data_IF_293955100253
#
_entry.id   IF_293955100253
#
_cell.length_a   1.000
_cell.length_b   1.000
_cell.length_c   1.000
_cell.angle_alpha   90.00
_cell.angle_beta   90.00
_cell.angle_gamma   90.00
#
_symmetry.space_group_name_H-M   'P 1'
#
loop_
_entity.id
_entity.type
_entity.pdbx_description
1 polymer ?
#
# COMPACT_ATOMS: atom_id res chain seq x y z
N UNK A 1 5.77 -6.33 -24.34
CA UNK A 1 6.60 -5.68 -23.81
C UNK A 1 6.71 -4.39 -23.62
N UNK A 2 7.75 -4.07 -22.80
CA UNK A 2 7.97 -2.86 -21.79
C UNK A 2 8.05 -2.00 -23.30
N UNK A 3 7.92 -0.57 -23.42
CA UNK A 3 8.04 0.34 -24.20
C UNK A 3 9.70 1.41 -23.97
N UNK A 4 10.38 0.88 -22.84
CA UNK A 4 11.39 1.84 -22.67
C UNK A 4 12.31 0.44 -22.06
N UNK A 5 12.78 -0.47 -22.71
CA UNK A 5 13.91 -1.41 -21.90
C UNK A 5 14.60 -0.53 -21.16
N UNK A 6 14.83 -0.81 -19.71
CA UNK A 6 16.18 -0.16 -19.06
C UNK A 6 15.21 1.27 -18.13
N UNK A 7 14.29 1.64 -18.36
CA UNK A 7 13.58 2.72 -17.88
C UNK A 7 13.18 2.13 -16.68
N UNK A 8 12.94 3.32 -15.49
CA UNK A 8 12.51 3.22 -13.82
C UNK A 8 11.45 3.53 -13.75
N UNK A 9 10.09 3.67 -12.83
CA UNK A 9 9.44 4.25 -12.79
C UNK A 9 9.32 4.65 -10.85
N UNK A 10 8.49 5.53 -10.53
CA UNK A 10 8.54 5.56 -8.93
C UNK A 10 6.77 5.17 -8.84
N UNK A 11 6.22 4.68 -9.50
CA UNK A 11 4.78 4.23 -9.38
C UNK A 11 4.93 3.25 -8.16
N UNK A 12 3.47 3.31 -7.76
CA UNK A 12 3.17 2.03 -6.39
C UNK A 12 2.85 0.91 -6.63
N UNK A 13 3.46 -0.12 -6.31
CA UNK A 13 3.03 -1.19 -6.61
C UNK A 13 3.44 -2.29 -5.46
N UNK A 14 2.95 -3.17 -5.62
CA UNK A 14 2.24 -4.62 -4.47
C UNK A 14 2.80 -5.60 -5.01
N UNK A 15 3.55 -6.80 -4.21
CA UNK A 15 3.89 -8.14 -4.63
C UNK A 15 2.29 -9.25 -5.34
N UNK A 16 1.36 -8.57 -4.81
CA UNK A 16 0.07 -9.27 -5.38
C UNK A 16 -0.18 -8.44 -7.19
N UNK A 17 0.01 -7.40 -7.44
CA UNK A 17 -0.05 -6.99 -8.76
C UNK A 17 0.89 -7.99 -9.66
N UNK A 18 1.85 -8.74 -9.61
CA UNK A 18 2.38 -9.55 -10.20
C UNK A 18 1.78 -10.56 -10.67
N UNK A 19 0.62 -11.44 -10.38
CA UNK A 19 -0.57 -12.07 -10.87
C UNK A 19 -1.00 -12.37 -12.39
N UNK A 20 -1.60 -10.98 -11.78
CA UNK A 20 -2.40 -10.15 -12.66
C UNK A 20 -1.79 -9.58 -13.78
N UNK A 21 -0.82 -9.42 -13.40
CA UNK A 21 0.42 -8.54 -14.83
C UNK A 21 0.93 -9.36 -15.80
N UNK A 22 1.14 -11.18 -15.04
CA UNK A 22 1.32 -12.15 -16.13
C UNK A 22 0.59 -12.34 -16.73
N UNK A 23 -0.69 -12.96 -15.91
CA UNK A 23 -2.09 -13.37 -16.64
C UNK A 23 -1.89 -12.11 -17.82
N UNK A 24 -2.28 -10.75 -17.61
CA UNK A 24 -2.60 -10.12 -19.19
C UNK A 24 -1.11 -10.13 -20.30
N UNK A 25 0.18 -10.09 -19.40
CA UNK A 25 1.35 -10.46 -20.43
C UNK A 25 1.06 -11.70 -21.23
N UNK A 26 0.47 -12.74 -20.77
CA UNK A 26 0.33 -14.17 -21.47
C UNK A 26 -0.79 -14.57 -22.42
N UNK A 27 -1.60 -13.23 -22.42
CA UNK A 27 -2.87 -12.78 -22.98
C UNK A 27 -4.19 -13.91 -22.31
N UNK A 28 -3.88 -14.24 -21.07
CA UNK A 28 -4.79 -14.92 -20.35
C UNK A 28 -6.16 -13.99 -19.97
N UNK A 29 -7.30 -14.37 -19.31
CA UNK A 29 -8.46 -13.65 -18.99
C UNK A 29 -7.73 -12.78 -17.42
N UNK A 30 -8.91 -12.40 -17.25
CA UNK A 30 -8.08 -11.99 -16.06
C UNK A 30 -8.28 -12.95 -15.09
N UNK A 31 -7.83 -13.11 -13.58
CA UNK A 31 -7.61 -14.01 -12.99
C UNK A 31 -8.41 -14.38 -12.11
N UNK A 32 -9.23 -15.12 -11.66
CA UNK A 32 -10.67 -15.92 -11.16
C UNK A 32 -9.69 -16.79 -10.16
N UNK A 33 -10.40 -16.60 -8.64
CA UNK A 33 -10.16 -17.81 -7.78
C UNK A 33 -11.46 -17.45 -6.47
N UNK A 34 -11.16 -18.53 -5.34
CA UNK A 34 -12.10 -18.69 -4.59
C UNK A 34 -11.84 -17.10 -3.39
N UNK A 35 -10.87 -16.87 -3.61
CA UNK A 35 -10.16 -15.37 -2.86
C UNK A 35 -10.44 -14.36 -3.88
N UNK A 36 -10.80 -13.38 -3.69
CA UNK A 36 -10.75 -12.22 -4.02
C UNK A 36 -9.44 -11.66 -4.90
N UNK A 37 -8.72 -11.21 -6.07
CA UNK A 37 -7.49 -10.99 -6.34
C UNK A 37 -7.51 -8.91 -6.61
N UNK A 38 -6.41 -9.00 -5.70
CA UNK A 38 -6.60 -7.75 -4.75
C UNK A 38 -5.90 -7.18 -5.67
N UNK A 39 -4.47 -7.82 -6.96
CA UNK A 39 -3.62 -7.22 -7.27
C UNK A 39 -4.11 -6.36 -8.51
N UNK A 40 -3.63 -5.20 -8.89
CA UNK A 40 -4.08 -4.43 -10.34
C UNK A 40 -2.41 -5.40 -10.76
N UNK A 41 -2.87 -4.98 -12.29
CA UNK A 41 -1.88 -5.38 -13.38
C UNK A 41 -1.27 -3.81 -13.72
N UNK A 42 0.50 -4.31 -13.81
CA UNK A 42 1.11 -3.42 -13.94
C UNK A 42 1.65 -3.24 -15.05
N UNK A 43 0.74 -4.01 -16.34
CA UNK A 43 1.29 -3.77 -18.34
C UNK A 43 0.97 -2.45 -18.44
N UNK A 44 0.11 -0.89 -17.99
CA UNK A 44 0.10 0.30 -18.22
C UNK A 44 1.29 0.86 -18.11
N UNK A 45 1.86 0.49 -16.86
CA UNK A 45 3.21 1.13 -16.47
C UNK A 45 4.39 0.48 -16.61
N UNK A 46 4.27 -0.49 -17.55
CA UNK A 46 5.26 -1.26 -18.30
C UNK A 46 5.35 -0.73 -19.56
N UNK A 47 4.26 -0.18 -20.22
CA UNK A 47 3.83 0.48 -21.36
C UNK A 47 4.59 2.08 -21.18
N UNK A 48 4.03 2.22 -20.35
CA UNK A 48 4.34 4.12 -19.86
C UNK A 48 4.27 4.26 -18.51
N UNK A 49 6.13 4.34 -18.01
CA UNK A 49 6.43 4.56 -16.80
C UNK A 49 5.73 5.75 -16.05
N UNK A 50 5.37 6.38 -16.51
CA UNK A 50 4.95 7.62 -16.12
C UNK A 50 3.19 7.63 -15.82
N UNK A 51 2.88 5.93 -16.27
CA UNK A 51 1.31 5.58 -16.04
C UNK A 51 0.56 5.48 -14.42
N UNK A 52 -0.19 5.69 -14.01
CA UNK A 52 -0.79 5.68 -12.66
C UNK A 52 -1.96 4.67 -12.45
N UNK A 53 -1.01 3.32 -11.72
CA UNK A 53 -2.10 1.94 -11.46
C UNK A 53 -2.46 2.12 -10.41
N UNK A 54 -2.27 2.94 -9.34
CA UNK A 54 -2.92 3.16 -7.68
C UNK A 54 -1.88 4.62 -7.17
N UNK A 55 -2.64 5.18 -6.24
CA UNK A 55 -2.78 6.21 -5.95
C UNK A 55 -2.23 5.87 -3.93
N UNK A 56 -2.36 4.66 -3.80
CA UNK A 56 -1.29 3.87 -2.51
C UNK A 56 -1.21 2.80 -2.54
N UNK A 57 0.04 2.53 -1.96
CA UNK A 57 0.06 0.73 -1.30
C UNK A 57 -0.03 0.58 0.21
N UNK A 58 -1.50 -0.97 0.00
CA UNK A 58 -1.16 -1.13 1.55
C UNK A 58 -0.33 -2.18 1.94
N UNK A 59 -0.08 -2.66 3.37
CA UNK A 59 0.39 -3.85 3.55
C UNK A 59 0.19 -3.90 5.06
N UNK A 60 0.23 -5.43 5.41
CA UNK A 60 -0.20 -5.32 6.96
C UNK A 60 1.24 -6.22 7.50
N UNK A 61 1.69 -6.39 8.84
CA UNK A 61 3.08 -6.51 9.27
C UNK A 61 2.81 -7.13 10.17
N UNK A 62 2.56 -8.89 11.11
CA UNK A 62 2.50 -8.74 12.08
C UNK A 62 3.76 -9.28 12.99
N UNK A 63 3.63 -7.98 14.24
CA UNK A 63 4.68 -8.20 15.08
C UNK A 63 4.19 -7.74 16.44
N UNK A 64 3.98 -8.89 17.47
CA UNK A 64 2.95 -8.76 18.58
C UNK A 64 1.99 -8.30 18.52
N UNK A 65 2.04 -7.00 17.97
CA UNK A 65 0.98 -6.18 17.24
C UNK A 65 0.33 -6.17 15.75
N UNK A 66 -0.33 -5.87 15.23
CA UNK A 66 -0.72 -6.16 14.03
C UNK A 66 -0.51 -4.87 13.23
N UNK A 67 0.72 -4.09 12.69
CA UNK A 67 1.04 -2.85 11.62
C UNK A 67 0.32 -3.35 10.29
N UNK A 68 -0.41 -1.83 10.02
CA UNK A 68 -1.42 -1.93 8.55
C UNK A 68 -0.61 -0.56 8.20
N UNK A 69 -0.36 -0.63 7.34
CA UNK A 69 0.07 0.57 6.54
C UNK A 69 -0.27 1.09 5.25
N UNK A 70 -0.41 2.42 4.91
CA UNK A 70 -0.84 3.31 3.94
C UNK A 70 0.88 3.64 3.28
N UNK A 71 1.07 3.60 2.40
CA UNK A 71 1.96 4.24 1.80
C UNK A 71 1.59 4.75 0.31
N UNK A 72 1.88 6.18 0.85
CA UNK A 72 1.71 6.99 -0.60
C UNK A 72 2.66 7.41 -1.24
N UNK A 73 2.98 8.13 -2.19
CA UNK A 73 4.16 9.02 -3.20
C UNK A 73 5.26 9.49 -2.24
N UNK A 74 4.13 10.31 -1.06
CA UNK A 74 5.31 11.30 -0.50
C UNK A 74 5.08 10.38 1.23
N UNK A 75 3.75 9.87 1.85
CA UNK A 75 3.49 9.67 2.77
C UNK A 75 3.35 8.15 3.04
N UNK A 76 3.96 7.80 4.39
CA UNK A 76 4.05 6.34 4.88
C UNK A 76 2.87 6.50 6.13
N UNK A 77 1.73 5.71 6.32
CA UNK A 77 1.30 5.94 7.64
C UNK A 77 1.33 4.52 7.91
N UNK A 78 1.32 4.71 9.20
CA UNK A 78 1.24 2.92 10.23
C UNK A 78 0.30 3.18 11.33
N UNK A 79 -0.27 2.18 11.31
CA UNK A 79 -1.40 1.98 12.47
C UNK A 79 -0.49 0.94 13.42
N UNK A 80 -0.41 1.15 14.44
CA UNK A 80 0.03 -0.55 15.35
C UNK A 80 -1.18 -0.79 16.28
N UNK A 81 -1.78 -1.63 16.32
CA UNK A 81 -3.01 -2.13 16.98
C UNK A 81 -3.23 -3.70 17.36
N UNK A 82 -3.11 -4.59 18.10
CA UNK A 82 -3.81 -5.87 18.78
C UNK A 82 -5.07 -6.11 17.93
N UNK A 83 -5.22 -7.16 17.61
CA UNK A 83 -6.32 -7.57 16.97
C UNK A 83 -7.56 -7.27 17.76
N UNK A 84 -8.56 -6.86 17.50
CA UNK A 84 -9.72 -7.05 18.70
C UNK A 84 -9.60 -5.76 19.54
N UNK A 85 -8.53 -4.56 19.21
CA UNK A 85 -8.34 -3.75 20.22
C UNK A 85 -9.09 -2.26 19.44
N UNK A 86 -9.88 -1.79 20.08
CA UNK A 86 -10.86 -0.45 19.82
C UNK A 86 -9.03 0.26 18.74
N UNK A 87 -9.73 1.43 18.09
CA UNK A 87 -8.76 2.02 17.19
C UNK A 87 -8.26 3.35 18.41
N UNK A 88 -8.80 3.52 19.33
CA UNK A 88 -8.04 4.73 20.10
C UNK A 88 -7.09 4.15 20.51
N UNK A 89 -6.65 2.67 20.90
CA UNK A 89 -5.74 2.33 21.69
C UNK A 89 -4.28 1.97 20.40
N UNK A 90 -4.89 2.75 19.32
CA UNK A 90 -3.98 2.69 18.08
C UNK A 90 -2.58 3.67 18.17
N UNK A 91 -1.64 2.95 17.98
CA UNK A 91 -0.13 3.59 17.91
C UNK A 91 -0.22 4.55 16.48
N UNK A 92 0.49 5.62 16.14
CA UNK A 92 0.44 5.64 14.77
C UNK A 92 1.72 6.25 14.70
N UNK A 93 2.13 5.64 13.75
CA UNK A 93 3.65 6.62 12.93
C UNK A 93 3.30 7.36 11.41
N UNK A 94 3.76 8.29 11.35
CA UNK A 94 3.68 9.08 10.00
C UNK A 94 4.53 9.77 9.63
N UNK A 95 5.73 9.46 8.33
CA UNK A 95 6.72 9.90 8.12
C UNK A 95 6.33 10.48 6.10
N UNK A 96 7.13 11.71 6.45
CA UNK A 96 7.30 12.11 4.62
C UNK A 96 8.09 12.36 3.69
N UNK A 97 8.25 10.87 2.90
CA UNK A 97 9.44 10.90 2.49
C UNK A 97 10.65 11.89 1.16
N UNK A 98 9.84 12.63 1.06
CA UNK A 98 9.81 14.34 0.21
C UNK A 98 11.41 14.81 1.59
N UNK A 99 11.08 14.96 2.41
CA UNK A 99 12.12 15.81 3.44
C UNK A 99 12.88 14.51 4.20
N UNK A 100 12.37 13.44 4.76
CA UNK A 100 12.46 12.67 5.70
C UNK A 100 12.88 10.86 5.57
N UNK A 101 13.23 10.19 4.15
CA UNK A 101 13.15 9.41 3.35
C UNK A 101 13.85 7.95 4.20
N UNK A 102 14.80 8.19 5.34
CA UNK A 102 14.97 7.47 6.08
C UNK A 102 14.10 7.21 7.32
N UNK A 103 12.55 7.79 7.79
CA UNK A 103 12.10 7.68 8.79
C UNK A 103 12.59 7.53 10.49
N UNK A 104 13.38 9.08 9.86
CA UNK A 104 13.77 9.41 11.38
C UNK A 104 12.99 10.24 12.75
N UNK A 105 12.00 11.10 12.20
CA UNK A 105 10.96 11.71 12.85
C UNK A 105 9.73 11.00 12.45
N UNK A 106 8.74 10.96 13.56
CA UNK A 106 7.30 10.66 13.56
C UNK A 106 6.65 11.91 13.54
N UNK A 107 5.75 12.31 12.38
CA UNK A 107 5.27 13.46 12.25
C UNK A 107 3.67 13.06 12.55
N UNK A 108 3.45 12.42 13.12
CA UNK A 108 2.13 11.96 13.75
C UNK A 108 1.18 13.27 14.51
N UNK A 109 1.74 13.34 15.51
CA UNK A 109 1.32 14.50 16.17
C UNK A 109 1.35 15.89 16.04
N UNK A 110 2.26 16.03 14.22
CA UNK A 110 2.51 17.20 14.31
C UNK A 110 1.75 17.50 12.85
N UNK A 111 0.88 16.63 12.38
CA UNK A 111 0.22 16.62 10.95
C UNK A 111 -0.67 16.02 10.60
N UNK A 112 -1.86 16.70 11.53
CA UNK A 112 -3.70 16.44 11.68
C UNK A 112 -4.11 16.11 10.53
N UNK A 113 -3.87 17.15 9.28
CA UNK A 113 -4.48 17.15 8.14
C UNK A 113 -4.45 15.28 7.28
N UNK A 114 -2.81 15.36 7.30
CA UNK A 114 -2.54 14.40 6.77
C UNK A 114 -2.96 13.06 7.35
N UNK A 115 -2.77 13.09 8.61
CA UNK A 115 -3.37 11.72 9.69
C UNK A 115 -4.83 11.59 9.04
N UNK A 116 -5.48 12.66 9.23
CA UNK A 116 -7.01 12.14 8.98
C UNK A 116 -7.51 11.89 8.21
N UNK A 117 -6.35 12.54 6.12
CA UNK A 117 -6.96 12.14 5.26
C UNK A 117 -5.93 10.25 4.86
N UNK A 118 -4.96 10.10 5.69
CA UNK A 118 -4.60 8.64 5.35
C UNK A 118 -5.18 7.35 6.35
N UNK A 119 -5.70 8.22 7.43
CA UNK A 119 -6.76 6.79 8.50
C UNK A 119 -7.57 6.76 7.53
N UNK A 120 -8.77 7.88 7.41
CA UNK A 120 -10.16 7.23 6.40
C UNK A 120 -9.40 6.27 5.11
N UNK A 121 -8.27 6.67 4.55
CA UNK A 121 -7.50 5.12 3.55
C UNK A 121 -7.76 3.72 4.15
N UNK A 122 -7.27 3.66 4.83
CA UNK A 122 -7.07 2.86 6.09
C UNK A 122 -8.21 2.25 6.32
N UNK A 123 -9.04 3.03 7.08
CA UNK A 123 -10.45 2.54 7.18
C UNK A 123 -11.06 1.26 5.77
N UNK A 124 -10.83 2.22 4.83
CA UNK A 124 -11.38 0.77 3.68
C UNK A 124 -10.73 -0.01 3.41
N UNK A 125 -9.72 -0.92 4.51
CA UNK A 125 -9.09 -2.21 4.58
C UNK A 125 -9.59 -2.34 5.78
N UNK A 126 -9.75 -4.03 5.57
CA UNK A 126 -10.12 -4.87 7.07
C UNK A 126 -9.19 -4.57 8.22
N UNK A 127 -10.16 -4.13 9.33
CA UNK A 127 -9.52 -3.81 10.54
C UNK A 127 -8.66 -5.25 11.35
N UNK A 128 -7.39 -5.19 12.36
CA UNK A 128 -7.23 -6.05 12.62
C UNK A 128 -7.95 -7.28 13.29
N UNK A 129 -8.06 -8.34 12.85
CA UNK A 129 -8.14 -9.41 13.80
C UNK A 129 -7.26 -10.75 13.76
N UNK A 130 -7.78 -11.57 14.83
CA UNK A 130 -7.05 -12.67 15.58
C UNK A 130 -7.97 -13.52 14.42
N UNK A 131 -6.90 -15.01 14.11
CA UNK A 131 -7.47 -15.82 13.19
C UNK A 131 -7.70 -16.90 14.92
N UNK A 132 -8.95 -17.29 14.97
CA UNK A 132 -9.19 -18.09 15.87
C UNK A 132 -8.82 -19.69 15.77
#
# INVERSE_FOLDING_TARGET
MSARPGSSTRQLTESVDIFPTLAELAGLPAPKGPQPINGISMVPVLKDPGARVRDHAFHAYPRGKLGRAIRTERYRLVEWRRPGEPEKNAQYELYDYHVDPLERENLAAKNPGVMKKLKATLASYPAPFSRA
#
